data_IF_303820562922
#
_entry.id   IF_303820562922
#
_cell.length_a   1.000
_cell.length_b   1.000
_cell.length_c   1.000
_cell.angle_alpha   90.00
_cell.angle_beta   90.00
_cell.angle_gamma   90.00
#
_symmetry.space_group_name_H-M   'P 1'
#
loop_
_entity.id
_entity.type
_entity.pdbx_description
1 polymer ?
#
# COMPACT_ATOMS: atom_id res chain seq x y z
N UNK A 1 19.07 8.58 16.64
CA UNK A 1 18.55 7.30 17.70
C UNK A 1 17.39 6.99 17.12
N UNK A 2 17.69 5.78 16.83
CA UNK A 2 16.34 4.63 16.84
C UNK A 2 15.31 4.32 17.75
N UNK A 3 14.46 4.90 17.81
CA UNK A 3 13.54 4.86 19.67
C UNK A 3 12.23 3.65 19.21
N UNK A 4 12.32 2.88 19.98
CA UNK A 4 11.12 1.93 20.28
C UNK A 4 9.87 2.94 20.38
N UNK A 5 8.61 2.72 19.50
CA UNK A 5 7.34 3.35 19.54
C UNK A 5 5.84 1.79 18.94
N UNK A 6 5.16 1.81 19.35
CA UNK A 6 4.27 1.21 18.87
C UNK A 6 3.39 1.78 17.78
N UNK A 7 2.78 1.18 17.08
CA UNK A 7 2.88 1.59 15.87
C UNK A 7 1.30 2.38 15.81
N UNK A 8 0.76 2.32 16.63
CA UNK A 8 -0.87 3.41 16.61
C UNK A 8 0.37 4.47 17.38
N UNK A 9 0.98 4.83 17.98
CA UNK A 9 1.64 5.79 18.53
C UNK A 9 2.49 6.83 17.06
N UNK A 10 2.48 6.05 16.24
CA UNK A 10 3.04 7.34 14.98
C UNK A 10 2.01 7.89 14.38
N UNK A 11 0.58 7.32 13.96
CA UNK A 11 -0.11 7.48 13.14
C UNK A 11 -0.81 8.60 13.69
N UNK A 12 -1.43 9.53 12.74
CA UNK A 12 -3.15 10.10 12.85
C UNK A 12 -4.21 9.10 13.07
N UNK A 13 -4.44 8.75 11.96
CA UNK A 13 -5.13 7.24 11.65
C UNK A 13 -4.35 5.77 11.45
N UNK A 14 -5.52 5.17 11.83
CA UNK A 14 -4.72 4.00 11.58
C UNK A 14 -6.15 3.02 11.92
N UNK A 15 -7.36 2.50 10.57
CA UNK A 15 -8.14 1.92 10.95
C UNK A 15 -8.51 1.38 9.36
N UNK A 16 -9.75 0.53 9.64
CA UNK A 16 -9.88 -0.10 8.38
C UNK A 16 -11.08 1.31 7.33
N UNK A 17 -10.88 1.23 6.29
CA UNK A 17 -12.22 1.52 5.46
C UNK A 17 -13.49 1.17 5.19
N UNK A 18 -14.19 1.55 4.46
CA UNK A 18 -15.73 1.49 4.76
C UNK A 18 -16.12 0.89 3.58
N UNK A 19 -17.33 -0.18 3.75
CA UNK A 19 -18.10 -0.23 3.02
C UNK A 19 -18.66 -0.23 1.73
N UNK A 20 -18.41 -0.79 0.55
CA UNK A 20 -19.00 0.01 -0.52
C UNK A 20 -19.94 -1.20 -1.34
N UNK A 21 -20.78 -0.90 -2.00
CA UNK A 21 -21.60 -1.47 -3.10
C UNK A 21 -20.68 -2.37 -4.19
N UNK A 22 -20.93 -3.79 -4.27
CA UNK A 22 -20.30 -3.82 -5.81
C UNK A 22 -20.91 -3.02 -6.49
N UNK A 23 -21.90 -2.69 -7.02
CA UNK A 23 -22.69 -1.83 -8.21
C UNK A 23 -22.17 -0.61 -8.13
N UNK A 24 -21.38 -0.27 -7.08
CA UNK A 24 -21.05 1.16 -6.76
C UNK A 24 -19.36 1.17 -7.84
N UNK A 25 -19.20 0.23 -8.05
CA UNK A 25 -17.29 -0.40 -8.28
C UNK A 25 -17.52 -0.29 -9.97
N UNK A 26 -16.72 0.56 -10.53
CA UNK A 26 -16.72 0.69 -11.94
C UNK A 26 -15.32 0.19 -12.58
N UNK A 27 -15.13 -0.01 -13.53
CA UNK A 27 -14.09 -0.23 -14.33
C UNK A 27 -13.33 0.98 -14.31
N UNK A 28 -14.23 2.03 -14.76
CA UNK A 28 -13.86 3.83 -14.92
C UNK A 28 -14.56 4.21 -13.85
N UNK A 29 -14.05 5.74 -13.57
CA UNK A 29 -14.20 6.57 -12.71
C UNK A 29 -12.91 7.46 -12.19
N UNK A 30 -13.97 8.55 -11.02
CA UNK A 30 -12.70 8.95 -10.54
C UNK A 30 -11.69 8.90 -9.81
N UNK A 31 -11.87 8.10 -8.91
CA UNK A 31 -11.28 7.61 -7.87
C UNK A 31 -11.00 6.39 -7.70
N UNK A 32 -10.00 5.84 -7.54
CA UNK A 32 -9.52 4.22 -7.14
C UNK A 32 -10.00 3.89 -6.04
N UNK A 33 -10.59 2.86 -5.87
CA UNK A 33 -11.33 2.21 -5.14
C UNK A 33 -10.37 0.77 -4.54
N UNK A 34 -9.59 1.11 -3.31
CA UNK A 34 -8.90 -0.07 -2.52
C UNK A 34 -9.16 -1.04 -2.23
N UNK A 35 -8.93 -2.32 -2.35
CA UNK A 35 -9.21 -3.80 -1.47
C UNK A 35 -8.18 -3.72 -0.81
N UNK A 36 -8.09 -4.79 -0.20
CA UNK A 36 -7.39 -5.77 0.50
C UNK A 36 -5.97 -6.71 0.00
N UNK A 37 -5.84 -6.43 -1.60
CA UNK A 37 -4.91 -6.52 -2.68
C UNK A 37 -4.65 -5.28 -3.67
N UNK A 38 -4.83 -4.37 -3.82
CA UNK A 38 -5.12 -3.32 -5.03
C UNK A 38 -6.24 -2.61 -5.07
N UNK A 39 -6.06 -2.18 -6.32
CA UNK A 39 -7.03 -1.40 -6.77
C UNK A 39 -8.23 -2.56 -7.65
N UNK A 40 -9.80 -2.45 -7.03
CA UNK A 40 -10.63 -2.91 -7.46
C UNK A 40 -11.72 -2.58 -8.45
N UNK A 41 -10.72 -1.64 -9.19
CA UNK A 41 -11.94 -0.94 -9.61
C UNK A 41 -11.94 1.23 -9.46
N UNK A 42 -12.94 1.66 -9.73
CA UNK A 42 -12.84 2.85 -9.61
C UNK A 42 -14.66 2.71 -9.21
N UNK A 43 -14.86 4.69 -8.54
CA UNK A 43 -16.49 4.80 -8.27
C UNK A 43 -15.62 6.23 -8.40
N UNK A 44 -16.90 6.99 -8.02
CA UNK A 44 -17.34 8.99 -8.29
C UNK A 44 -17.15 9.22 -7.26
N UNK A 45 -16.94 9.03 -5.92
CA UNK A 45 -16.75 9.46 -4.52
C UNK A 45 -15.60 8.80 -4.01
N UNK A 46 -15.19 9.52 -3.16
CA UNK A 46 -14.12 9.25 -2.31
C UNK A 46 -14.49 9.41 -0.84
N UNK A 47 -13.58 8.43 0.58
CA UNK A 47 -13.65 8.87 1.49
C UNK A 47 -12.56 9.10 2.13
N UNK A 48 -11.10 9.58 1.48
CA UNK A 48 -10.04 9.98 2.31
C UNK A 48 -9.53 10.52 0.79
N UNK A 49 -8.68 11.52 1.55
CA UNK A 49 -7.91 12.94 0.97
C UNK A 49 -6.58 12.55 1.41
N UNK A 50 -5.31 12.59 0.84
CA UNK A 50 -3.92 12.50 1.45
C UNK A 50 -2.90 11.52 1.28
N UNK A 51 -2.02 10.90 1.71
CA UNK A 51 -1.40 10.16 1.78
C UNK A 51 -1.49 8.94 3.21
N UNK A 52 -1.61 7.71 2.12
CA UNK A 52 -2.29 6.45 2.83
C UNK A 52 -0.73 5.47 2.51
N UNK A 53 -0.77 5.10 3.68
CA UNK A 53 -0.27 3.42 3.88
C UNK A 53 -1.39 2.61 3.94
N UNK A 54 -1.78 1.39 3.25
CA UNK A 54 -2.52 0.96 3.37
C UNK A 54 -2.48 -0.76 3.23
N UNK A 55 -2.87 -1.78 3.81
CA UNK A 55 -2.49 -3.21 4.67
C UNK A 55 -3.65 -3.76 3.98
N UNK A 56 -3.31 -5.47 3.61
CA UNK A 56 -4.53 -5.80 3.22
C UNK A 56 -4.95 -6.67 4.60
N UNK A 57 -6.16 -6.48 4.91
CA UNK A 57 -6.47 -7.07 6.60
C UNK A 57 -7.13 -8.49 5.81
N UNK A 58 -7.40 -9.17 4.97
CA UNK A 58 -7.93 -10.24 4.76
C UNK A 58 -7.79 -11.09 3.33
N UNK A 59 -7.77 -12.49 3.46
CA UNK A 59 -7.46 -12.89 2.68
C UNK A 59 -5.93 -13.77 2.29
N UNK A 60 -5.46 -14.39 1.53
CA UNK A 60 -3.96 -14.76 0.83
C UNK A 60 -2.92 -14.09 0.60
N UNK A 61 -3.22 -12.64 0.74
CA UNK A 61 -2.51 -11.47 0.50
C UNK A 61 -2.68 -10.31 1.90
N UNK A 62 -3.11 -10.66 3.12
CA UNK A 62 -3.10 -10.33 4.23
C UNK A 62 -1.91 -10.03 4.87
N UNK A 63 -1.80 -8.51 4.99
CA UNK A 63 -0.75 -7.61 5.29
C UNK A 63 0.45 -7.09 3.85
N UNK A 64 -0.24 -7.56 3.05
CA UNK A 64 0.30 -6.84 1.96
C UNK A 64 0.35 -5.01 1.54
N UNK A 65 1.05 -4.40 1.17
CA UNK A 65 1.38 -3.39 1.48
C UNK A 65 0.97 -2.68 0.28
N UNK A 66 -0.11 -1.40 -0.03
CA UNK A 66 -0.19 -0.40 -0.88
C UNK A 66 -0.02 0.79 -0.68
N UNK A 67 0.43 1.78 -1.29
CA UNK A 67 0.55 3.52 -0.86
C UNK A 67 -0.44 3.60 -1.74
N UNK A 68 -1.36 4.85 -1.35
CA UNK A 68 -2.44 5.92 -2.16
C UNK A 68 -1.93 7.53 -1.45
N UNK A 69 -2.09 8.15 -2.37
CA UNK A 69 -1.58 9.67 -2.94
C UNK A 69 -2.86 10.62 -3.19
N UNK A 70 -3.39 11.34 -2.59
CA UNK A 70 -4.76 11.99 -3.11
C UNK A 70 -6.06 11.20 -2.55
N UNK A 71 -7.41 11.85 -3.47
CA UNK A 71 -8.47 11.17 -3.31
C UNK A 71 -8.71 9.51 -3.99
N UNK A 72 -9.42 8.62 -3.06
CA UNK A 72 -9.36 7.30 -3.16
C UNK A 72 -10.59 7.17 -2.26
N UNK A 73 -11.09 5.72 -2.55
CA UNK A 73 -11.56 4.97 -1.82
C UNK A 73 -11.12 3.73 -1.13
N UNK A 74 -11.36 3.97 0.41
CA UNK A 74 -10.59 2.71 1.04
C UNK A 74 -12.18 1.66 1.33
N UNK A 75 -11.89 0.21 0.92
CA UNK A 75 -12.78 -0.44 1.77
C UNK A 75 -12.44 -0.66 3.07
N UNK A 76 -13.39 -2.06 3.68
CA UNK A 76 -13.49 -2.31 5.10
C UNK A 76 -12.26 -3.30 5.10
N UNK A 77 -11.26 -4.05 3.88
CA UNK A 77 -10.70 -4.63 3.52
C UNK A 77 -9.12 -4.37 3.60
N UNK A 78 -8.80 -2.84 3.01
CA UNK A 78 -7.75 -2.43 3.63
C UNK A 78 -7.86 -1.43 4.80
N UNK A 79 -6.74 -1.64 5.73
CA UNK A 79 -6.18 -0.91 7.04
C UNK A 79 -5.89 0.39 6.34
N UNK A 80 -6.30 1.75 6.39
CA UNK A 80 -5.68 2.72 6.11
C UNK A 80 -4.86 3.54 7.54
N UNK A 81 -3.45 3.69 6.76
CA UNK A 81 -2.75 4.74 8.12
C UNK A 81 -2.49 5.77 7.35
N UNK A 82 -2.38 6.86 8.17
CA UNK A 82 -1.86 8.01 7.77
C UNK A 82 -0.81 8.64 8.86
N UNK A 83 0.55 8.65 8.73
CA UNK A 83 1.28 9.55 9.93
C UNK A 83 0.79 10.49 10.52
N UNK A 84 1.11 10.94 11.42
CA UNK A 84 0.78 12.02 12.54
C UNK A 84 2.07 13.10 12.35
N UNK A 85 2.05 14.08 12.82
CA UNK A 85 2.95 14.85 12.50
C UNK A 85 4.42 14.80 12.89
N UNK A 86 4.53 13.87 13.18
CA UNK A 86 6.24 13.33 14.02
C UNK A 86 6.64 12.39 12.85
N UNK A 87 5.87 11.85 11.91
CA UNK A 87 6.31 10.97 11.08
C UNK A 87 5.92 11.38 9.47
N UNK A 88 6.42 10.29 9.24
CA UNK A 88 6.26 10.50 7.49
C UNK A 88 5.45 8.91 6.97
N UNK A 89 4.45 9.10 6.40
CA UNK A 89 3.18 8.29 5.82
C UNK A 89 4.38 6.91 4.78
N UNK A 90 4.81 7.51 4.05
CA UNK A 90 5.78 7.26 3.11
C UNK A 90 6.67 5.87 3.37
N UNK A 91 7.66 6.33 4.75
CA UNK A 91 8.39 5.70 5.19
C UNK A 91 7.80 4.51 6.16
N UNK A 92 6.36 5.37 6.67
CA UNK A 92 5.63 4.10 7.40
C UNK A 92 5.15 3.03 6.59
N UNK A 93 4.84 3.05 5.19
CA UNK A 93 4.65 2.14 3.90
C UNK A 93 6.21 1.42 4.05
N UNK A 94 6.98 1.74 3.70
CA UNK A 94 8.38 0.64 3.83
C UNK A 94 9.02 0.17 4.63
N UNK A 95 8.37 0.71 6.18
CA UNK A 95 8.51 -0.27 7.57
C UNK A 95 8.15 -1.27 7.14
N UNK A 96 6.62 -0.95 7.22
CA UNK A 96 5.05 -2.00 7.42
C UNK A 96 5.22 -2.90 6.35
N UNK A 97 5.92 -2.87 5.47
CA UNK A 97 6.36 -3.64 4.24
C UNK A 97 7.34 -4.97 4.68
N UNK A 98 8.34 -4.43 5.22
CA UNK A 98 9.43 -4.71 5.78
C UNK A 98 9.11 -5.98 7.13
N UNK A 99 8.14 -5.48 7.63
CA UNK A 99 7.49 -5.82 9.48
C UNK A 99 7.06 -7.10 8.98
N UNK A 100 6.76 -7.66 7.62
CA UNK A 100 5.52 -8.98 7.69
C UNK A 100 4.43 -8.92 8.47
N UNK A 101 3.50 -8.24 7.99
CA UNK A 101 2.34 -8.30 9.25
C UNK A 101 1.71 -9.25 9.31
N UNK A 102 1.35 -10.01 7.79
CA UNK A 102 0.67 -10.91 7.85
C UNK A 102 1.26 -11.95 8.87
N UNK A 103 2.17 -12.28 9.61
CA UNK A 103 2.38 -13.36 10.27
C UNK A 103 1.66 -13.01 11.55
N UNK A 104 0.44 -11.78 11.83
CA UNK A 104 -0.61 -11.58 12.68
C UNK A 104 -1.95 -11.56 12.56
N UNK A 105 -2.21 -12.40 11.43
CA UNK A 105 -3.00 -12.78 11.20
C UNK A 105 -3.48 -13.72 12.18
N UNK A 106 -5.04 -14.04 12.16
CA UNK A 106 -5.55 -15.28 12.67
C UNK A 106 -5.53 -16.66 11.93
N UNK A 107 -5.20 -17.65 12.89
CA UNK A 107 -4.58 -19.23 12.08
C UNK A 107 -6.31 -19.55 11.81
N UNK A 108 -6.82 -19.05 11.05
CA UNK A 108 -8.31 -19.54 10.38
C UNK A 108 -8.29 -19.97 9.34
N UNK A 109 -9.44 -20.49 8.25
CA UNK A 109 -9.34 -20.29 6.93
C UNK A 109 -9.58 -19.56 6.24
N UNK A 110 -9.58 -17.90 6.68
CA UNK A 110 -9.64 -16.58 6.27
C UNK A 110 -8.56 -16.05 7.10
N UNK A 111 -7.73 -15.95 6.88
CA UNK A 111 -6.25 -15.00 7.36
C UNK A 111 -7.44 -13.73 7.82
N UNK A 112 -7.02 -12.66 8.94
CA UNK A 112 -7.86 -11.47 9.06
C UNK A 112 -6.90 -10.89 10.12
N UNK A 113 -6.74 -9.49 9.67
CA UNK A 113 -5.30 -9.15 10.70
C UNK A 113 -6.70 -7.82 11.61
N UNK A 114 -6.52 -7.80 12.85
CA UNK A 114 -7.24 -7.22 14.05
C UNK A 114 -6.25 -5.82 13.82
N UNK A 115 -7.06 -4.84 13.85
CA UNK A 115 -6.31 -3.42 14.15
C UNK A 115 -6.14 -2.92 15.17
N UNK A 116 -6.40 -3.57 15.90
CA UNK A 116 -6.54 -3.22 18.19
C UNK A 116 -5.14 -4.38 18.07
N UNK A 117 -4.89 -5.51 17.43
CA UNK A 117 -3.46 -6.16 17.32
C UNK A 117 -2.35 -5.38 16.74
N UNK A 118 -2.33 -4.44 15.66
CA UNK A 118 -1.78 -4.20 15.38
C UNK A 118 -0.65 -3.04 15.63
N UNK A 119 -1.65 -1.65 16.14
CA UNK A 119 -1.47 -1.00 17.17
C UNK A 119 -0.57 -1.07 18.23
N UNK A 120 -0.58 -2.33 18.89
CA UNK A 120 0.38 -2.03 19.61
C UNK A 120 1.76 -3.18 19.20
N UNK A 121 1.77 -3.41 18.31
CA UNK A 121 2.98 -3.92 17.64
C UNK A 121 4.11 -2.42 17.97
N UNK A 122 5.32 -3.08 18.51
CA UNK A 122 6.37 -1.96 18.59
C UNK A 122 7.59 -2.48 17.43
N UNK A 123 7.89 -0.80 17.04
CA UNK A 123 9.13 -1.19 15.80
C UNK A 123 10.19 0.38 16.42
N UNK A 124 11.47 -0.20 15.69
CA UNK A 124 12.23 1.03 16.28
C UNK A 124 11.83 2.38 14.48
N UNK A 125 12.23 3.22 14.98
CA UNK A 125 12.15 4.64 14.25
C UNK A 125 12.90 5.55 14.38
N UNK A 126 13.54 6.25 13.70
CA UNK A 126 14.31 6.98 13.52
C UNK A 126 13.46 8.92 14.05
N UNK A 127 14.17 9.83 14.04
CA UNK A 127 13.78 11.20 13.55
C UNK A 127 12.85 11.12 12.31
N UNK A 128 12.40 12.30 12.04
CA UNK A 128 11.20 12.35 10.87
C UNK A 128 12.31 12.67 9.47
N UNK A 129 12.99 13.90 10.33
CA UNK A 129 14.73 14.33 8.91
C UNK A 129 14.96 13.20 8.44
N UNK A 130 15.41 12.02 9.26
CA UNK A 130 15.92 10.78 8.66
C UNK A 130 14.66 9.79 7.94
N UNK A 131 13.44 9.91 8.83
CA UNK A 131 12.41 9.35 7.74
C UNK A 131 12.15 9.57 6.46
N UNK A 132 12.40 10.84 6.44
CA UNK A 132 11.98 11.63 5.05
C UNK A 132 13.51 11.30 4.13
N UNK A 133 14.73 11.37 4.84
CA UNK A 133 15.75 10.77 3.80
C UNK A 133 15.05 9.35 3.42
N UNK A 134 14.99 8.68 4.14
CA UNK A 134 14.57 6.67 3.89
C UNK A 134 13.73 6.73 2.90
N UNK A 135 12.51 7.34 2.91
CA UNK A 135 11.54 7.30 2.30
C UNK A 135 11.86 8.16 0.74
N UNK A 136 12.19 9.00 0.73
CA UNK A 136 13.07 9.55 -0.55
C UNK A 136 13.61 8.64 -1.61
N UNK A 137 14.59 8.04 -0.63
CA UNK A 137 16.09 7.42 -1.50
C UNK A 137 14.65 6.06 -1.89
N UNK A 138 14.09 5.27 -0.99
CA UNK A 138 13.21 3.91 -1.68
C UNK A 138 11.90 4.36 -2.59
N UNK A 139 11.55 5.44 -2.46
CA UNK A 139 10.41 5.79 -3.81
C UNK A 139 11.10 6.42 -5.05
N UNK A 140 12.46 6.43 -5.29
CA UNK A 140 13.56 6.64 -6.37
C UNK A 140 13.92 5.14 -6.41
N UNK A 141 14.05 4.64 -5.76
CA UNK A 141 14.70 3.15 -6.27
C UNK A 141 13.01 2.45 -7.14
N UNK A 142 11.98 2.54 -6.02
CA UNK A 142 10.33 2.32 -7.17
C UNK A 142 10.63 2.57 -8.34
N UNK A 143 10.74 4.41 -8.56
CA UNK A 143 10.53 4.89 -9.65
C UNK A 143 11.19 3.91 -10.87
N UNK A 144 12.71 3.90 -10.45
CA UNK A 144 13.75 3.29 -11.42
C UNK A 144 13.41 1.93 -11.45
N UNK A 145 12.86 1.27 -10.60
CA UNK A 145 12.35 -0.63 -11.20
C UNK A 145 11.23 -0.59 -12.31
N UNK A 146 10.30 0.70 -11.73
CA UNK A 146 9.44 0.89 -12.89
C UNK A 146 9.54 1.11 -14.47
N UNK A 147 10.55 2.15 -14.05
CA UNK A 147 11.09 2.81 -15.66
C UNK A 147 11.45 1.33 -16.01
N UNK A 148 12.26 0.80 -15.35
CA UNK A 148 13.16 -0.76 -15.98
C UNK A 148 12.78 -1.45 -16.66
N UNK A 149 11.16 -2.10 -16.13
CA UNK A 149 10.56 -2.80 -16.25
C UNK A 149 9.69 -2.55 -17.35
N UNK A 150 9.11 -1.25 -17.30
CA UNK A 150 8.37 -0.62 -18.79
C UNK A 150 9.85 -0.69 -19.61
N UNK A 151 11.22 -0.86 -19.77
CA UNK A 151 12.22 -0.70 -20.92
C UNK A 151 11.90 -2.25 -20.86
N UNK A 152 11.72 -2.93 -20.01
CA UNK A 152 12.12 -4.52 -20.19
C UNK A 152 10.90 -5.31 -20.92
N UNK A 153 9.67 -4.80 -21.03
CA UNK A 153 8.24 -4.99 -21.59
C UNK A 153 8.31 -4.41 -22.88
N UNK A 154 8.94 -2.97 -23.22
CA UNK A 154 8.74 -2.85 -24.41
C UNK A 154 9.88 -3.57 -25.47
N UNK A 155 11.10 -3.59 -24.88
CA UNK A 155 11.61 -4.33 -25.45
C UNK A 155 11.85 -5.79 -25.68
N UNK A 156 11.00 -6.78 -25.10
CA UNK A 156 10.15 -8.13 -25.23
C UNK A 156 9.32 -7.79 -26.59
N UNK A 157 8.77 -6.87 -26.83
CA UNK A 157 7.65 -6.74 -27.41
C UNK A 157 7.67 -6.55 -28.82
N UNK A 158 9.14 -5.58 -28.90
CA UNK A 158 10.19 -5.33 -29.86
C UNK A 158 10.73 -6.41 -30.53
N UNK A 159 11.54 -7.38 -29.58
CA UNK A 159 11.65 -9.09 -29.38
C UNK A 159 10.35 -9.39 -30.56
N UNK A 160 9.59 -9.93 -30.11
CA UNK A 160 8.64 -10.74 -30.52
C UNK A 160 8.06 -10.03 -32.35
N UNK A 161 8.18 -8.95 -31.98
CA UNK A 161 7.45 -8.26 -33.43
C UNK A 161 8.75 -8.53 -34.39
N UNK A 162 9.90 -8.07 -34.01
CA UNK A 162 10.53 -8.49 -35.15
C UNK A 162 11.17 -10.35 -35.50
N UNK A 163 10.90 -11.21 -34.57
CA UNK A 163 10.64 -12.35 -34.68
C UNK A 163 9.90 -13.23 -35.73
N UNK A 164 8.83 -12.77 -35.25
CA UNK A 164 7.30 -12.51 -36.54
C UNK A 164 7.97 -12.13 -37.59
N UNK A 165 8.31 -11.11 -37.74
CA UNK A 165 8.99 -10.62 -39.36
C UNK A 165 9.81 -10.97 -40.13
N UNK A 166 10.83 -12.36 -39.08
CA UNK A 166 12.22 -13.08 -39.91
C UNK A 166 11.87 -14.13 -40.27
N UNK A 167 10.89 -14.83 -39.56
CA UNK A 167 10.40 -16.02 -39.48
C UNK A 167 9.09 -16.45 -40.18
N UNK A 168 8.32 -15.68 -41.15
CA UNK A 168 7.41 -15.59 -41.66
C UNK A 168 7.05 -16.50 -43.16
#
# INVERSE_FOLDING_TARGET
>A
AWEQRKLGELCSEFRSGEFIKASEISPIGDYAVYGGNGIRGYTHFYNRDGEYALIGRQGALCGNMQYSCGKAYFTEHAVAVSANNENETRFLYYLFGIMNLGQYSGQSAQPGLAVGNLIELKTLVPIKAEQSKISVLFSNLDNLITLHQRKLEHLQTQKKALLQQMFV
#
